data_IF_186421533134
#
_entry.id   IF_186421533134
#
_cell.length_a   1.000
_cell.length_b   1.000
_cell.length_c   1.000
_cell.angle_alpha   90.00
_cell.angle_beta   90.00
_cell.angle_gamma   90.00
#
_symmetry.space_group_name_H-M   'P 1'
#
loop_
_entity.id
_entity.type
_entity.pdbx_description
1 polymer ?
#
# COMPACT_ATOMS: atom_id res chain seq x y z
N UNK A 1 104.55 -5.49 -9.19
CA UNK A 1 103.15 -4.57 -8.75
C UNK A 1 103.61 -4.06 -7.27
N UNK A 2 102.96 -3.16 -7.05
CA UNK A 2 102.74 -3.21 -5.35
C UNK A 2 101.41 -3.16 -5.42
N UNK A 3 101.44 -3.67 -3.85
CA UNK A 3 99.90 -3.88 -3.60
C UNK A 3 99.58 -2.58 -3.00
N UNK A 4 99.26 -1.27 -3.48
CA UNK A 4 98.47 0.11 -3.61
C UNK A 4 97.88 -0.54 -4.99
N UNK A 5 98.37 -0.89 -5.95
CA UNK A 5 97.76 -1.28 -7.38
C UNK A 5 96.88 -1.63 -7.22
N UNK A 6 97.03 -2.85 -6.56
CA UNK A 6 95.71 -4.02 -6.10
C UNK A 6 94.23 -3.72 -4.96
N UNK A 7 94.86 -2.86 -4.38
CA UNK A 7 94.14 -2.24 -3.63
C UNK A 7 92.90 -1.14 -4.49
N UNK A 8 93.69 -0.38 -5.10
CA UNK A 8 92.99 0.62 -5.92
C UNK A 8 92.30 -0.22 -7.17
N UNK A 9 92.50 -1.08 -7.81
CA UNK A 9 91.31 -2.30 -8.35
C UNK A 9 90.48 -2.81 -7.56
N UNK A 10 90.62 -3.35 -6.36
CA UNK A 10 89.56 -3.67 -5.44
C UNK A 10 88.64 -2.52 -4.94
N UNK A 11 88.96 -1.27 -4.78
CA UNK A 11 87.83 -0.50 -4.96
C UNK A 11 87.49 0.14 -5.78
N UNK A 12 88.22 -0.20 -7.06
CA UNK A 12 87.73 0.48 -8.34
C UNK A 12 86.53 -0.83 -8.71
N UNK A 13 86.78 -2.28 -8.37
CA UNK A 13 86.21 -3.05 -8.69
C UNK A 13 84.42 -2.62 -8.17
N UNK A 14 84.37 -2.68 -6.55
CA UNK A 14 83.70 -2.70 -5.73
C UNK A 14 82.60 -1.25 -6.33
N UNK A 15 83.29 -0.31 -6.71
CA UNK A 15 82.49 1.05 -6.74
C UNK A 15 81.93 1.10 -8.63
N UNK A 16 82.69 0.12 -9.27
CA UNK A 16 82.41 0.50 -10.66
C UNK A 16 81.51 -0.87 -11.37
N UNK A 17 82.03 -2.24 -10.57
CA UNK A 17 81.57 -3.35 -11.10
C UNK A 17 79.79 -3.31 -10.15
N UNK A 18 78.74 -3.45 -11.15
CA UNK A 18 77.51 -3.65 -10.91
C UNK A 18 77.15 -4.55 -11.29
N UNK A 19 77.54 -5.82 -11.62
CA UNK A 19 77.69 -7.38 -12.06
C UNK A 19 76.79 -7.87 -10.92
N UNK A 20 77.37 -7.74 -9.62
CA UNK A 20 76.97 -8.21 -8.36
C UNK A 20 75.41 -7.73 -7.59
N UNK A 21 75.27 -6.53 -8.09
CA UNK A 21 73.41 -5.77 -7.83
C UNK A 21 72.95 -6.64 -8.69
N UNK A 22 73.17 -6.21 -9.92
CA UNK A 22 72.21 -6.16 -11.67
C UNK A 22 72.09 -7.91 -10.98
N UNK A 23 73.00 -8.73 -11.10
CA UNK A 23 72.40 -10.58 -10.47
C UNK A 23 71.53 -10.43 -9.13
N UNK A 24 71.44 -10.11 -8.20
CA UNK A 24 70.75 -9.53 -7.15
C UNK A 24 69.82 -8.93 -7.32
N UNK A 25 69.38 -8.07 -8.35
CA UNK A 25 68.09 -7.73 -8.37
C UNK A 25 67.46 -8.73 -9.73
N UNK A 26 68.06 -9.38 -10.65
CA UNK A 26 67.33 -10.24 -11.43
C UNK A 26 67.05 -11.43 -10.70
N UNK A 27 67.84 -12.04 -9.89
CA UNK A 27 67.43 -13.31 -8.60
C UNK A 27 66.38 -12.37 -8.12
N UNK A 28 65.79 -11.31 -7.16
CA UNK A 28 65.02 -11.05 -6.93
C UNK A 28 63.84 -10.92 -7.51
N UNK A 29 63.74 -10.03 -8.91
CA UNK A 29 62.68 -10.43 -9.47
C UNK A 29 62.25 -11.49 -10.02
N UNK A 30 62.96 -12.45 -10.49
CA UNK A 30 62.82 -13.82 -10.38
C UNK A 30 61.70 -14.84 -9.42
N UNK A 31 62.41 -14.65 -8.40
CA UNK A 31 62.01 -15.13 -6.74
C UNK A 31 60.70 -14.48 -6.44
N UNK A 32 61.03 -12.84 -6.79
CA UNK A 32 59.57 -13.00 -6.46
C UNK A 32 58.19 -12.91 -7.62
N UNK A 33 58.24 -12.82 -8.87
CA UNK A 33 57.34 -12.54 -9.80
C UNK A 33 57.22 -14.31 -10.31
N UNK A 34 58.17 -15.16 -10.41
CA UNK A 34 58.13 -16.43 -10.82
C UNK A 34 57.78 -17.24 -9.87
N UNK A 35 58.88 -17.30 -9.01
CA UNK A 35 58.42 -18.57 -7.95
C UNK A 35 57.50 -18.27 -6.95
N UNK A 36 57.63 -17.13 -6.46
CA UNK A 36 56.71 -17.07 -5.28
C UNK A 36 55.12 -17.08 -5.74
N UNK A 37 55.02 -16.38 -6.60
CA UNK A 37 53.88 -16.40 -7.55
C UNK A 37 52.76 -17.48 -7.91
N UNK A 38 54.20 -18.59 -8.56
CA UNK A 38 54.16 -19.75 -9.15
C UNK A 38 52.55 -20.21 -10.22
N UNK A 39 51.70 -21.03 -10.23
CA UNK A 39 50.94 -21.34 -10.66
C UNK A 39 49.32 -20.56 -9.77
N UNK A 40 49.50 -19.68 -9.05
CA UNK A 40 48.24 -19.51 -7.72
C UNK A 40 47.02 -18.42 -9.10
N UNK A 41 47.44 -17.94 -9.96
CA UNK A 41 46.75 -16.87 -11.15
C UNK A 41 46.42 -17.96 -11.80
N UNK A 42 46.92 -19.48 -12.29
CA UNK A 42 46.21 -20.21 -13.30
C UNK A 42 45.13 -20.91 -12.47
N UNK A 43 45.84 -21.20 -10.99
CA UNK A 43 44.12 -21.99 -10.43
C UNK A 43 42.89 -21.00 -10.17
N UNK A 44 43.51 -20.07 -9.60
CA UNK A 44 42.70 -18.99 -9.50
C UNK A 44 41.32 -18.82 -11.42
N UNK A 45 42.06 -18.76 -12.05
CA UNK A 45 41.37 -18.80 -13.65
C UNK A 45 40.75 -20.27 -13.58
N UNK A 46 41.33 -21.19 -13.31
CA UNK A 46 40.47 -22.88 -13.27
C UNK A 46 39.23 -22.81 -12.58
N UNK A 47 39.68 -22.12 -11.26
CA UNK A 47 38.10 -22.19 -10.26
C UNK A 47 37.15 -20.96 -10.91
N UNK A 48 37.60 -20.55 -11.45
CA UNK A 48 36.38 -19.34 -11.89
C UNK A 48 35.89 -20.03 -13.42
N UNK A 49 36.39 -20.52 -14.03
CA UNK A 49 36.24 -21.10 -15.51
C UNK A 49 35.21 -22.53 -14.78
N UNK A 50 35.26 -23.40 -13.92
CA UNK A 50 34.46 -24.06 -13.19
C UNK A 50 33.65 -23.74 -12.70
N UNK A 51 33.16 -22.86 -11.63
CA UNK A 51 32.25 -21.79 -11.41
C UNK A 51 31.42 -21.56 -12.51
N UNK A 52 32.01 -20.86 -13.55
CA UNK A 52 31.48 -20.21 -15.04
C UNK A 52 30.68 -21.56 -15.78
N UNK A 53 31.41 -22.56 -15.85
CA UNK A 53 30.74 -23.44 -16.29
C UNK A 53 29.80 -24.14 -15.96
N UNK A 54 29.46 -24.23 -14.39
CA UNK A 54 28.83 -24.85 -13.28
C UNK A 54 27.29 -24.22 -13.76
N UNK A 55 27.36 -22.44 -13.53
CA UNK A 55 26.45 -21.74 -13.36
C UNK A 55 25.67 -21.58 -15.00
N UNK A 56 26.69 -22.18 -15.96
CA UNK A 56 26.31 -21.64 -17.32
C UNK A 56 25.29 -23.00 -17.93
N UNK A 57 25.68 -24.24 -17.40
CA UNK A 57 25.52 -25.40 -17.43
C UNK A 57 24.10 -25.82 -16.69
N UNK A 58 24.62 -25.50 -15.34
CA UNK A 58 23.48 -26.09 -14.45
C UNK A 58 22.48 -25.42 -14.39
N UNK A 59 22.36 -24.08 -13.74
CA UNK A 59 21.77 -22.66 -13.18
C UNK A 59 20.99 -22.23 -14.42
N UNK A 60 21.35 -21.99 -14.91
CA UNK A 60 20.99 -20.67 -16.03
C UNK A 60 19.45 -21.42 -16.73
N UNK A 61 19.76 -22.71 -17.19
CA UNK A 61 18.68 -23.75 -18.00
C UNK A 61 17.44 -23.77 -17.01
N UNK A 62 17.65 -23.93 -15.78
CA UNK A 62 16.58 -24.49 -14.48
C UNK A 62 15.79 -22.75 -14.42
N UNK A 63 16.42 -21.51 -13.50
CA UNK A 63 16.20 -20.59 -13.68
C UNK A 63 14.89 -20.39 -14.70
N UNK A 64 15.36 -20.70 -15.73
CA UNK A 64 14.85 -20.16 -17.56
C UNK A 64 13.33 -21.22 -17.17
N UNK A 65 13.57 -22.25 -17.14
CA UNK A 65 12.85 -23.43 -16.88
C UNK A 65 11.40 -23.05 -15.79
N UNK A 66 11.96 -22.56 -14.64
CA UNK A 66 10.95 -22.53 -13.73
C UNK A 66 10.45 -21.09 -13.95
N UNK A 67 10.67 -20.20 -14.03
CA UNK A 67 10.51 -19.07 -14.31
C UNK A 67 9.31 -18.97 -15.35
N UNK A 68 9.30 -19.55 -16.31
CA UNK A 68 8.77 -19.79 -17.76
C UNK A 68 7.64 -20.61 -17.23
N UNK A 69 7.64 -21.46 -16.32
CA UNK A 69 6.42 -22.24 -16.06
C UNK A 69 5.83 -21.86 -14.24
N UNK A 70 6.54 -20.61 -13.82
CA UNK A 70 5.93 -20.20 -12.86
C UNK A 70 4.81 -19.11 -12.71
N UNK A 71 6.14 -18.28 -13.24
CA UNK A 71 5.18 -16.56 -13.81
C UNK A 71 4.16 -16.50 -14.08
N UNK A 72 3.93 -17.49 -15.76
CA UNK A 72 2.92 -17.14 -16.54
C UNK A 72 1.85 -17.53 -15.57
N UNK A 73 1.43 -18.63 -14.64
CA UNK A 73 0.45 -19.18 -13.79
C UNK A 73 0.27 -18.25 -12.95
N UNK A 74 1.33 -17.51 -11.93
CA UNK A 74 0.88 -15.95 -11.20
C UNK A 74 0.46 -15.04 -11.72
N UNK A 75 0.83 -15.19 -12.75
CA UNK A 75 0.18 -13.93 -14.31
C UNK A 75 -1.40 -13.97 -13.97
N UNK A 76 -1.57 -14.99 -14.42
CA UNK A 76 -3.22 -15.35 -14.62
C UNK A 76 -4.05 -15.37 -13.53
N UNK A 77 -3.42 -16.09 -12.35
CA UNK A 77 -4.22 -16.03 -11.10
C UNK A 77 -4.08 -14.63 -10.52
N UNK A 78 -3.00 -13.44 -10.56
CA UNK A 78 -3.11 -12.12 -10.76
C UNK A 78 -4.15 -11.63 -11.50
N UNK A 79 -4.13 -12.10 -12.57
CA UNK A 79 -5.13 -11.11 -13.19
C UNK A 79 -6.90 -11.48 -13.35
N UNK A 80 -6.79 -12.85 -12.85
CA UNK A 80 -8.20 -13.47 -11.92
C UNK A 80 -8.72 -12.42 -10.75
N UNK A 81 -7.77 -12.94 -10.24
CA UNK A 81 -7.83 -12.01 -8.38
C UNK A 81 -8.33 -10.11 -8.80
N UNK A 82 -7.22 -9.60 -9.71
CA UNK A 82 -7.86 -8.41 -9.71
C UNK A 82 -9.47 -7.71 -10.45
N UNK A 83 -9.47 -9.04 -11.59
CA UNK A 83 -10.99 -9.09 -12.32
C UNK A 83 -12.09 -9.31 -10.98
N UNK A 84 -11.70 -10.04 -10.43
CA UNK A 84 -12.96 -10.48 -8.86
C UNK A 84 -12.97 -9.24 -8.11
N UNK A 85 -11.98 -8.20 -7.77
CA UNK A 85 -11.94 -7.15 -6.86
C UNK A 85 -13.03 -6.36 -7.54
N UNK A 86 -12.33 -6.13 -8.87
CA UNK A 86 -12.97 -5.05 -9.31
C UNK A 86 -14.23 -4.94 -9.49
N UNK A 87 -15.00 -6.74 -9.89
CA UNK A 87 -16.76 -6.92 -9.31
C UNK A 87 -17.00 -6.71 -8.25
N UNK A 88 -16.35 -7.38 -7.53
CA UNK A 88 -17.39 -6.81 -5.86
C UNK A 88 -16.91 -5.18 -5.40
N UNK A 89 -16.04 -4.69 -6.37
CA UNK A 89 -15.96 -3.47 -5.98
C UNK A 89 -17.31 -2.33 -6.94
N UNK A 90 -17.82 -3.22 -7.87
CA UNK A 90 -19.00 -2.50 -8.63
C UNK A 90 -19.95 -3.00 -7.97
N UNK A 91 -20.55 -4.22 -7.89
CA UNK A 91 -21.45 -4.94 -6.92
C UNK A 91 -21.56 -3.92 -5.87
N UNK A 92 -20.61 -4.47 -5.06
CA UNK A 92 -21.14 -3.10 -3.90
C UNK A 92 -21.32 -1.66 -4.19
N UNK A 93 -20.34 -0.89 -4.88
CA UNK A 93 -21.41 0.75 -5.72
C UNK A 93 -22.65 0.73 -6.10
N UNK A 94 -23.32 -0.58 -7.17
CA UNK A 94 -24.78 -0.59 -6.97
C UNK A 94 -25.46 -1.37 -5.68
N UNK A 95 -25.27 -1.96 -5.00
CA UNK A 95 -25.47 -2.36 -4.17
C UNK A 95 -25.72 -0.53 -2.92
N UNK A 96 -25.43 -0.27 -2.72
CA UNK A 96 -25.15 1.03 -2.23
C UNK A 96 -25.79 2.52 -2.71
N UNK A 97 -26.01 2.60 -4.05
CA UNK A 97 -26.91 3.16 -4.79
C UNK A 97 -28.47 3.04 -4.33
N UNK A 98 -28.57 1.58 -4.68
CA UNK A 98 -30.13 1.34 -4.61
C UNK A 98 -30.38 0.93 -2.92
N UNK A 99 -29.68 1.11 -2.00
CA UNK A 99 -30.04 0.92 -0.55
C UNK A 99 -30.10 1.97 -0.61
N UNK A 100 -29.54 3.64 -0.57
CA UNK A 100 -29.45 4.91 -0.94
C UNK A 100 -30.37 5.64 -1.24
N UNK A 101 -31.35 4.80 -2.30
CA UNK A 101 -32.31 5.26 -2.55
C UNK A 101 -33.78 4.92 -2.11
N UNK A 102 -34.13 3.30 -1.87
CA UNK A 102 -34.45 2.64 -1.16
C UNK A 102 -34.58 3.70 0.35
N UNK A 103 -33.95 3.58 0.61
CA UNK A 103 -33.85 4.74 2.37
C UNK A 103 -34.73 6.05 2.34
N UNK A 104 -34.35 6.34 0.55
CA UNK A 104 -34.69 8.00 0.47
C UNK A 104 -36.43 7.71 0.75
N UNK A 105 -36.73 6.86 -0.35
CA UNK A 105 -38.45 6.53 -0.86
C UNK A 105 -38.69 6.09 0.78
N UNK A 106 -38.46 4.97 1.38
CA UNK A 106 -39.17 5.02 2.31
C UNK A 106 -39.17 6.59 4.04
N UNK A 107 -38.28 7.28 3.71
CA UNK A 107 -38.38 8.49 4.15
C UNK A 107 -39.34 9.40 3.87
N UNK A 108 -39.45 9.73 2.49
CA UNK A 108 -40.80 10.37 1.53
C UNK A 108 -41.95 9.49 1.98
N UNK A 109 -42.04 8.06 2.16
CA UNK A 109 -43.37 7.58 2.54
C UNK A 109 -43.55 7.89 3.98
N UNK A 110 -42.55 7.62 4.94
CA UNK A 110 -43.06 8.09 6.33
C UNK A 110 -43.24 9.56 6.99
N UNK A 111 -42.83 10.72 5.86
CA UNK A 111 -42.88 11.97 6.13
C UNK A 111 -44.42 12.24 5.37
N UNK A 112 -44.79 11.63 4.20
CA UNK A 112 -46.64 11.57 3.92
C UNK A 112 -47.28 11.07 4.67
N UNK A 113 -47.01 9.66 5.30
CA UNK A 113 -47.77 8.95 6.93
C UNK A 113 -47.92 9.68 7.74
N UNK A 114 -46.77 10.62 8.17
CA UNK A 114 -46.74 11.72 9.17
C UNK A 114 -47.70 12.96 9.33
N UNK A 115 -47.51 13.16 7.97
CA UNK A 115 -47.98 14.55 7.26
C UNK A 115 -50.13 14.30 7.85
N UNK A 116 -50.53 13.20 6.96
CA UNK A 116 -51.81 12.93 6.85
C UNK A 116 -51.81 12.44 8.47
N UNK A 117 -51.08 11.85 9.24
CA UNK A 117 -51.50 12.11 10.62
C UNK A 117 -51.98 13.32 11.57
N UNK A 118 -51.08 14.12 11.04
CA UNK A 118 -51.23 15.17 12.27
C UNK A 118 -52.10 16.42 11.54
N UNK A 119 -52.74 16.23 10.18
CA UNK A 119 -53.68 16.29 9.66
C UNK A 119 -54.73 16.17 10.32
N UNK A 120 -54.70 15.03 10.33
CA UNK A 120 -55.87 14.35 11.41
C UNK A 120 -56.74 14.19 12.78
N UNK A 121 -54.91 14.45 13.12
CA UNK A 121 -54.97 14.79 14.61
C UNK A 121 -55.57 16.41 14.93
N UNK A 122 -54.67 17.87 14.02
CA UNK A 122 -55.18 19.00 14.07
C UNK A 122 -56.98 18.66 13.73
N UNK A 123 -57.46 18.47 12.44
CA UNK A 123 -58.63 18.15 12.45
C UNK A 123 -59.59 17.37 13.60
N UNK A 124 -59.43 16.87 14.19
CA UNK A 124 -59.88 15.85 15.45
C UNK A 124 -60.24 17.48 16.44
N UNK A 125 -59.13 17.35 17.01
CA UNK A 125 -58.93 18.78 17.91
C UNK A 125 -59.74 20.07 17.52
N UNK A 126 -59.57 20.56 16.13
CA UNK A 126 -60.65 21.50 15.85
C UNK A 126 -62.40 21.16 16.16
N UNK A 127 -62.58 19.43 15.52
CA UNK A 127 -63.27 19.81 16.31
C UNK A 127 -64.31 19.30 17.34
N UNK A 128 -63.16 19.22 18.23
CA UNK A 128 -63.37 18.63 19.80
C UNK A 128 -63.82 20.20 20.32
N UNK A 129 -62.57 21.72 19.93
CA UNK A 129 -63.00 22.56 20.14
C UNK A 129 -64.00 23.44 19.48
N UNK A 130 -64.53 23.35 18.29
CA UNK A 130 -65.30 23.81 17.63
C UNK A 130 -66.99 23.18 18.51
N UNK A 131 -66.69 21.75 19.35
CA UNK A 131 -68.20 21.55 19.86
C UNK A 131 -67.84 21.67 21.56
N UNK A 132 -66.89 22.18 22.17
CA UNK A 132 -67.21 22.49 22.93
C UNK A 132 -67.23 24.19 23.12
N UNK A 133 -67.15 25.44 21.72
CA UNK A 133 -67.60 26.49 21.70
C UNK A 133 -69.05 26.52 21.73
N UNK A 134 -69.84 25.42 20.61
CA UNK A 134 -70.88 25.52 20.57
C UNK A 134 -71.49 25.49 22.23
N UNK A 135 -71.13 24.10 23.00
CA UNK A 135 -71.51 24.09 23.90
C UNK A 135 -71.75 25.22 25.04
N UNK A 136 -70.62 25.75 25.05
CA UNK A 136 -70.44 27.29 26.18
C UNK A 136 -71.68 27.94 25.28
N UNK A 137 -71.83 28.23 24.42
CA UNK A 137 -73.02 29.35 23.38
C UNK A 137 -74.01 28.72 23.79
N UNK A 138 -74.71 27.37 23.67
CA UNK A 138 -75.98 26.93 23.81
C UNK A 138 -76.02 27.33 25.71
N UNK A 139 -74.94 27.26 26.43
CA UNK A 139 -75.15 27.34 27.72
C UNK A 139 -75.34 28.77 28.23
N UNK A 140 -74.56 29.83 28.06
CA UNK A 140 -74.64 30.94 27.80
C UNK A 140 -76.01 32.02 27.40
N UNK A 141 -76.41 31.15 26.41
CA UNK A 141 -78.31 31.09 26.10
C UNK A 141 -79.18 31.09 26.64
N UNK A 142 -78.91 29.34 27.15
CA UNK A 142 -79.62 29.12 28.22
C UNK A 142 -80.19 29.71 29.35
N UNK A 143 -78.47 30.14 30.52
CA UNK A 143 -78.19 30.87 31.55
C UNK A 143 -79.45 32.42 31.14
N UNK A 144 -78.13 32.98 30.03
CA UNK A 144 -79.26 34.70 29.50
C UNK A 144 -81.05 34.57 29.34
N UNK A 145 -81.43 33.44 29.31
CA UNK A 145 -82.89 33.47 29.05
C UNK A 145 -83.11 33.20 30.59
N UNK A 146 -82.55 32.10 30.89
CA UNK A 146 -82.93 31.88 32.78
C UNK A 146 -83.28 33.36 33.48
N UNK A 147 -81.94 34.09 32.90
CA UNK A 147 -82.03 35.28 33.84
C UNK A 147 -83.38 36.35 33.91
N UNK A 148 -83.97 36.10 32.19
CA UNK A 148 -84.63 37.08 31.71
C UNK A 148 -85.65 36.68 32.10
N UNK A 149 -86.13 35.67 32.09
CA UNK A 149 -87.57 34.84 32.97
C UNK A 149 -87.56 34.99 34.35
N UNK A 150 -86.44 34.87 35.00
CA UNK A 150 -87.05 35.40 36.73
C UNK A 150 -86.54 36.36 37.17
N UNK A 151 -86.80 37.21 36.25
CA UNK A 151 -86.34 38.91 35.96
C UNK A 151 -85.54 39.46 36.95
N UNK A 152 -84.22 38.55 36.79
CA UNK A 152 -83.00 39.10 37.37
C UNK A 152 -82.43 40.12 36.54
N UNK A 153 -83.02 41.43 36.55
CA UNK A 153 -82.37 42.43 36.56
C UNK A 153 -81.76 42.96 37.66
N UNK A 154 -80.42 42.90 37.53
CA UNK A 154 -79.56 42.76 38.97
C UNK A 154 -79.15 44.77 38.74
N UNK A 155 -79.18 44.96 39.71
CA UNK A 155 -78.65 47.07 39.77
C UNK A 155 -77.35 46.76 39.46
#
# INVERSE_FOLDING_TARGET
MTELSREISEVWSRLFDHRPFLNGEIKFMLKEFEEKRGDREVENLFVILEKLTDIKDTQAEKIVKSSCAALPVLGEKLAQALKLSEEIEKDYLELQKVTKKKLLENREKRQKEWDQFIDDMNFKCQRIDNTFEEKEEELRDLYADLNHKLNITNK
#
